data_IF_906190873201
#
_entry.id   IF_906190873201
#
_cell.length_a   1.000
_cell.length_b   1.000
_cell.length_c   1.000
_cell.angle_alpha   90.00
_cell.angle_beta   90.00
_cell.angle_gamma   90.00
#
_symmetry.space_group_name_H-M   'P 1'
#
loop_
_entity.id
_entity.type
_entity.pdbx_description
1 polymer ?
#
# COMPACT_ATOMS: atom_id res chain seq x y z
N UNK A 1 -5.33 -7.17 -5.97
CA UNK A 1 -4.17 -7.07 -4.63
C UNK A 1 -3.78 -7.96 -4.06
N UNK A 2 -3.74 -7.99 -2.64
CA UNK A 2 -3.16 -9.67 -2.35
C UNK A 2 -2.80 -10.45 -2.76
N UNK A 3 -4.42 -11.20 -3.19
CA UNK A 3 -3.96 -12.67 -3.96
C UNK A 3 -3.65 -12.58 -5.55
N UNK A 4 -3.25 -11.25 -6.06
CA UNK A 4 -2.38 -11.25 -7.44
C UNK A 4 -0.84 -11.45 -6.84
N UNK A 5 -0.61 -10.63 -6.07
CA UNK A 5 0.95 -10.75 -5.09
C UNK A 5 1.04 -11.90 -4.75
N UNK A 6 0.16 -12.46 -4.49
CA UNK A 6 0.42 -14.32 -3.67
C UNK A 6 0.44 -15.15 -5.06
N UNK A 7 -0.14 -15.14 -5.90
CA UNK A 7 0.19 -15.72 -7.42
C UNK A 7 1.64 -15.38 -7.60
N UNK A 8 1.70 -14.40 -7.65
CA UNK A 8 3.41 -13.59 -8.75
C UNK A 8 4.36 -13.70 -7.73
N UNK A 9 4.40 -13.71 -6.82
CA UNK A 9 5.50 -13.86 -5.73
C UNK A 9 5.90 -15.29 -5.27
N UNK A 10 4.90 -15.98 -5.67
CA UNK A 10 5.30 -17.89 -4.94
C UNK A 10 5.53 -18.09 -4.21
N UNK A 11 5.73 -16.94 -3.28
CA UNK A 11 5.55 -16.93 -1.47
C UNK A 11 4.71 -18.22 -1.48
N UNK A 12 5.08 -19.24 -0.08
CA UNK A 12 4.64 -20.26 0.56
C UNK A 12 3.67 -19.40 1.79
N UNK A 13 3.10 -18.37 1.93
CA UNK A 13 2.69 -17.33 2.70
C UNK A 13 0.79 -17.97 2.52
N UNK A 14 0.41 -18.05 3.93
CA UNK A 14 -1.07 -18.35 4.36
C UNK A 14 -1.39 -17.68 3.90
N UNK A 15 -2.48 -17.46 3.05
CA UNK A 15 -3.08 -16.58 2.57
C UNK A 15 -4.17 -16.17 3.41
N UNK A 16 -4.42 -15.24 3.26
CA UNK A 16 -6.01 -14.75 4.69
C UNK A 16 -7.32 -15.29 4.48
N UNK A 17 -7.80 -15.73 3.65
CA UNK A 17 -8.65 -16.13 3.06
C UNK A 17 -8.44 -17.45 2.89
N UNK A 18 -8.03 -18.13 3.45
CA UNK A 18 -7.61 -19.43 3.64
C UNK A 18 -7.68 -19.91 5.28
N UNK A 19 -7.64 -18.99 6.15
CA UNK A 19 -7.53 -18.96 7.82
C UNK A 19 -8.84 -17.92 7.71
N UNK A 20 -9.29 -17.16 7.07
CA UNK A 20 -11.25 -16.35 7.41
C UNK A 20 -11.78 -16.59 6.64
N UNK A 21 -12.82 -17.11 6.81
CA UNK A 21 -14.21 -16.93 5.63
C UNK A 21 -14.71 -15.46 5.63
N UNK A 22 -15.38 -14.98 4.59
CA UNK A 22 -16.29 -13.98 4.60
C UNK A 22 -15.32 -11.98 4.56
N UNK A 23 -14.07 -12.40 4.18
CA UNK A 23 -13.38 -11.56 4.19
C UNK A 23 -14.40 -10.36 2.79
N UNK A 24 -14.02 -9.13 3.21
CA UNK A 24 -14.47 -7.99 2.50
C UNK A 24 -13.39 -7.82 1.44
N UNK A 25 -13.76 -7.12 0.15
CA UNK A 25 -12.69 -6.39 -0.31
C UNK A 25 -12.15 -5.51 -0.40
N UNK A 26 -12.17 -4.76 0.96
CA UNK A 26 -11.35 -3.85 1.71
C UNK A 26 -11.43 -4.40 3.68
N UNK A 27 -10.49 -4.48 3.98
CA UNK A 27 -10.01 -4.50 5.86
C UNK A 27 -9.18 -3.85 6.19
N UNK A 28 -9.72 -2.92 7.27
CA UNK A 28 -8.50 -2.11 7.82
C UNK A 28 -8.40 -3.12 8.95
N UNK A 29 -6.96 -2.79 8.94
CA UNK A 29 -6.15 -3.83 9.67
C UNK A 29 -5.40 -2.28 10.96
N UNK A 30 -4.80 -3.36 11.83
CA UNK A 30 -3.72 -2.56 12.26
C UNK A 30 -2.77 -3.65 12.71
N UNK A 31 -1.18 -3.00 12.57
CA UNK A 31 -0.07 -3.29 12.79
C UNK A 31 0.07 -3.93 13.97
N UNK A 32 0.61 -4.90 14.29
CA UNK A 32 0.68 -6.02 15.92
C UNK A 32 2.17 -6.07 16.25
N UNK A 33 2.32 -6.20 15.03
CA UNK A 33 3.80 -6.69 15.00
C UNK A 33 4.85 -6.87 13.78
N UNK A 34 5.81 -6.35 13.96
CA UNK A 34 6.87 -6.45 12.73
C UNK A 34 8.44 -7.16 12.89
N UNK A 35 8.64 -7.96 12.13
CA UNK A 35 9.79 -9.07 11.93
C UNK A 35 10.64 -8.52 10.80
N UNK A 36 11.97 -7.88 10.59
CA UNK A 36 12.60 -7.93 9.54
C UNK A 36 13.44 -9.64 9.87
N UNK A 37 13.11 -10.05 8.22
CA UNK A 37 13.69 -11.22 7.81
C UNK A 37 14.89 -11.32 6.36
N UNK A 38 15.20 -12.43 6.33
CA UNK A 38 15.51 -12.57 4.97
C UNK A 38 14.63 -13.80 4.16
N UNK A 39 14.15 -13.15 3.22
CA UNK A 39 13.55 -14.50 2.24
C UNK A 39 14.44 -15.57 2.12
N UNK A 40 13.61 -16.61 2.53
CA UNK A 40 14.35 -18.35 2.24
C UNK A 40 14.51 -18.29 0.36
N UNK A 41 15.73 -18.20 0.34
CA UNK A 41 16.40 -19.12 -0.85
C UNK A 41 16.92 -17.62 -1.78
N UNK A 42 16.09 -16.47 -1.87
CA UNK A 42 16.95 -15.25 -2.28
C UNK A 42 18.22 -14.34 -1.56
N UNK A 43 17.84 -14.60 0.02
CA UNK A 43 18.82 -13.58 0.41
C UNK A 43 18.46 -12.33 0.36
N UNK A 44 17.57 -11.74 0.11
CA UNK A 44 16.92 -10.74 0.40
C UNK A 44 15.71 -10.41 1.31
N UNK A 45 15.73 -8.74 1.83
CA UNK A 45 15.16 -8.55 3.03
C UNK A 45 13.69 -8.48 2.75
N UNK A 46 12.91 -9.10 3.60
CA UNK A 46 11.45 -9.34 3.58
C UNK A 46 10.91 -8.37 5.09
N UNK A 47 9.98 -8.16 5.38
CA UNK A 47 8.96 -8.16 6.71
C UNK A 47 7.92 -8.81 6.61
N UNK A 48 7.94 -9.32 8.00
CA UNK A 48 6.87 -10.08 8.12
C UNK A 48 6.48 -9.06 9.02
N UNK A 49 4.53 -9.09 8.82
CA UNK A 49 3.94 -8.10 9.38
C UNK A 49 3.15 -9.05 10.07
N UNK A 50 2.44 -8.84 11.41
CA UNK A 50 1.49 -9.38 12.47
C UNK A 50 0.01 -8.43 12.19
N UNK A 51 -0.80 -8.51 11.64
CA UNK A 51 -1.72 -7.47 11.15
C UNK A 51 -2.99 -8.24 12.08
N UNK A 52 -4.04 -7.23 12.76
CA UNK A 52 -5.39 -7.51 13.04
C UNK A 52 -6.38 -6.72 12.77
N UNK A 53 -7.23 -6.92 12.28
CA UNK A 53 -8.46 -6.35 11.90
C UNK A 53 -9.48 -5.67 12.90
N UNK A 54 -9.63 -4.35 12.57
CA UNK A 54 -9.55 -3.34 13.77
C UNK A 54 -10.83 -2.38 13.47
N UNK A 55 -11.61 -3.00 12.21
CA UNK A 55 -12.83 -2.58 11.66
C UNK A 55 -13.90 -3.54 12.87
N UNK A 56 -14.49 -2.59 13.51
CA UNK A 56 -15.71 -3.13 14.82
C UNK A 56 -16.97 -4.01 13.43
N UNK A 57 -17.17 -3.19 12.29
CA UNK A 57 -18.35 -3.86 11.77
C UNK A 57 -17.62 -5.08 10.11
N UNK A 58 -16.70 -5.78 10.66
CA UNK A 58 -15.99 -6.78 9.93
C UNK A 58 -16.73 -8.23 10.73
N UNK A 59 -16.77 -8.87 10.13
CA UNK A 59 -16.97 -10.19 10.70
C UNK A 59 -15.52 -10.53 11.28
N UNK A 60 -14.67 -10.14 10.94
CA UNK A 60 -12.99 -10.61 11.51
C UNK A 60 -12.25 -9.71 12.43
N UNK A 61 -13.33 -8.62 13.27
CA UNK A 61 -12.67 -7.97 14.26
C UNK A 61 -11.68 -8.45 15.49
N UNK A 62 -10.70 -8.24 15.77
CA UNK A 62 -9.92 -8.72 16.68
C UNK A 62 -9.27 -10.19 16.25
N UNK A 63 -9.69 -10.55 14.85
CA UNK A 63 -8.35 -11.43 14.48
C UNK A 63 -7.26 -11.31 13.76
N UNK A 64 -6.41 -12.02 13.89
CA UNK A 64 -4.88 -11.74 13.44
C UNK A 64 -4.53 -12.59 11.95
N UNK A 65 -3.82 -11.99 11.10
CA UNK A 65 -2.97 -13.09 10.07
C UNK A 65 -1.81 -11.97 10.16
N UNK A 66 -1.03 -13.27 9.30
CA UNK A 66 0.73 -12.54 8.87
C UNK A 66 0.44 -12.25 7.55
N UNK A 67 1.42 -11.60 7.12
CA UNK A 67 1.86 -11.20 5.73
C UNK A 67 3.24 -11.13 5.98
N UNK A 68 4.06 -11.87 5.05
CA UNK A 68 5.68 -11.19 4.36
C UNK A 68 5.38 -9.93 3.64
N UNK A 69 6.16 -9.24 3.22
CA UNK A 69 6.15 -8.10 2.01
C UNK A 69 7.88 -8.28 1.72
N UNK A 70 8.24 -8.99 0.60
CA UNK A 70 9.48 -8.16 0.19
C UNK A 70 9.44 -6.83 -0.05
N UNK A 71 10.49 -6.08 -0.52
CA UNK A 71 10.44 -4.97 -1.28
C UNK A 71 9.14 -4.81 -2.26
N UNK A 72 8.78 -4.29 -2.41
CA UNK A 72 7.38 -4.41 -3.33
C UNK A 72 8.33 -2.83 -4.63
N UNK A 73 8.97 -3.16 -5.25
CA UNK A 73 9.25 -2.29 -6.30
C UNK A 73 8.59 -2.06 -7.74
N UNK A 74 8.23 -3.62 -7.91
CA UNK A 74 7.58 -3.41 -9.57
C UNK A 74 5.99 -4.39 -9.44
N UNK A 75 5.55 -4.37 -7.84
CA UNK A 75 4.25 -4.61 -7.50
C UNK A 75 3.34 -3.43 -7.12
N UNK A 76 2.11 -3.23 -7.60
CA UNK A 76 0.76 -2.04 -6.96
C UNK A 76 0.79 -2.07 -5.50
N UNK A 77 0.37 -1.24 -4.47
CA UNK A 77 0.51 -0.92 -3.40
C UNK A 77 -0.95 -1.60 -2.68
N UNK A 78 -0.80 -2.72 -2.17
CA UNK A 78 -2.10 -3.53 -1.82
C UNK A 78 -2.43 -3.37 -0.30
N UNK A 79 -1.55 -3.26 0.35
CA UNK A 79 -1.35 -2.69 1.47
C UNK A 79 -1.07 -1.24 1.49
N UNK A 80 -2.10 -0.02 1.89
CA UNK A 80 -2.65 1.21 1.92
C UNK A 80 -2.59 1.75 3.28
N UNK A 81 -1.87 2.77 3.97
CA UNK A 81 -1.98 3.89 5.01
C UNK A 81 -4.03 4.11 5.00
N UNK A 82 -4.20 3.80 5.81
CA UNK A 82 -5.96 4.49 6.11
C UNK A 82 -6.24 5.49 5.52
N UNK A 83 -5.54 6.76 6.30
CA UNK A 83 -5.47 8.10 5.41
C UNK A 83 -5.23 8.64 4.52
N UNK A 84 -4.04 7.85 3.61
CA UNK A 84 -4.56 7.79 1.93
C UNK A 84 -5.57 7.19 1.13
N UNK A 85 -5.58 5.91 2.03
CA UNK A 85 -6.89 5.13 0.98
C UNK A 85 -8.12 5.90 1.20
N UNK A 86 -8.72 6.21 2.39
CA UNK A 86 -10.11 7.40 2.39
C UNK A 86 -9.94 8.32 1.49
N UNK A 87 -8.64 8.80 1.87
CA UNK A 87 -8.46 10.40 0.89
C UNK A 87 -8.23 10.22 -0.79
N UNK A 88 -7.92 9.19 -0.93
CA UNK A 88 -7.87 8.68 -2.73
C UNK A 88 -9.43 8.14 -2.77
N UNK A 89 -10.42 7.74 -1.55
CA UNK A 89 -11.50 7.08 -2.04
C UNK A 89 -12.21 8.81 -2.40
N UNK A 90 -12.34 9.73 -1.49
CA UNK A 90 -13.08 10.51 -1.10
C UNK A 90 -12.92 11.63 -2.30
N UNK A 91 -11.56 11.52 -2.96
CA UNK A 91 -11.84 12.10 -4.51
C UNK A 91 -12.26 12.03 -5.33
N UNK A 92 -13.01 10.28 -4.92
CA UNK A 92 -14.22 10.41 -6.18
C UNK A 92 -13.79 10.16 -7.83
N UNK A 93 -12.73 9.75 -8.26
CA UNK A 93 -12.21 10.20 -9.18
C UNK A 93 -13.72 9.47 -10.65
N UNK A 94 -14.00 10.47 -11.75
CA UNK A 94 -14.77 10.05 -12.74
C UNK A 94 -14.03 10.57 -14.39
N UNK A 95 -14.74 9.79 -15.20
CA UNK A 95 -14.26 10.15 -16.77
C UNK A 95 -14.30 11.57 -17.22
N UNK A 96 -12.80 11.72 -17.89
CA UNK A 96 -11.93 12.91 -18.39
C UNK A 96 -11.47 13.52 -17.25
N UNK A 97 -11.32 13.77 -16.17
CA UNK A 97 -10.13 13.94 -15.20
C UNK A 97 -9.28 13.76 -15.25
N UNK A 98 -8.04 15.08 -15.00
CA UNK A 98 -6.96 15.12 -14.99
C UNK A 98 -5.94 13.87 -14.20
N UNK A 99 -4.93 13.20 -14.23
CA UNK A 99 -4.22 12.52 -13.20
C UNK A 99 -2.95 12.77 -13.75
N UNK A 100 -2.22 12.39 -12.42
CA UNK A 100 -0.97 12.00 -12.62
C UNK A 100 -0.39 11.09 -11.94
N UNK A 101 0.46 9.99 -12.70
CA UNK A 101 1.33 8.66 -11.65
C UNK A 101 2.49 8.58 -11.31
N UNK A 102 3.02 8.62 -10.16
CA UNK A 102 4.46 8.46 -10.54
C UNK A 102 5.18 7.40 -10.76
N UNK A 103 6.29 7.53 -11.89
CA UNK A 103 7.19 5.77 -12.14
C UNK A 103 7.89 6.27 -11.94
N UNK A 104 8.89 4.98 -11.30
CA UNK A 104 10.65 5.09 -11.19
C UNK A 104 11.52 5.30 -12.25
N UNK A 105 12.38 5.60 -12.64
CA UNK A 105 13.15 5.38 -14.05
C UNK A 105 14.13 4.15 -13.75
N UNK A 106 14.22 3.68 -15.08
CA UNK A 106 15.36 2.27 -14.97
C UNK A 106 16.35 2.41 -14.72
N UNK A 107 16.54 3.15 -13.95
CA UNK A 107 18.13 3.10 -13.40
C UNK A 107 18.25 3.57 -11.47
N UNK A 108 16.96 3.56 -11.13
CA UNK A 108 16.64 3.13 -9.66
C UNK A 108 16.89 4.83 -9.15
N UNK A 109 17.86 5.47 -9.75
CA UNK A 109 17.46 6.81 -9.12
C UNK A 109 16.34 7.91 -9.64
N UNK A 110 15.69 8.38 -8.76
CA UNK A 110 14.32 8.91 -8.56
C UNK A 110 12.97 8.55 -9.83
N UNK A 111 12.19 9.71 -9.92
CA UNK A 111 10.99 9.27 -10.92
C UNK A 111 10.74 10.40 -11.65
N UNK A 112 9.06 10.05 -12.27
CA UNK A 112 8.69 11.00 -13.12
C UNK A 112 7.42 10.89 -13.16
N UNK A 113 6.82 12.16 -13.18
CA UNK A 113 5.01 12.10 -13.00
C UNK A 113 4.29 12.17 -14.34
N UNK A 114 4.34 10.93 -14.77
CA UNK A 114 3.68 10.64 -15.71
C UNK A 114 1.66 11.46 -16.00
N UNK A 115 1.35 12.23 -16.82
CA UNK A 115 0.50 12.69 -17.00
C UNK A 115 -0.37 11.63 -17.73
N UNK A 116 -1.82 11.56 -17.14
CA UNK A 116 -2.97 10.93 -17.69
C UNK A 116 -4.52 11.53 -17.59
N UNK A 117 -5.29 10.53 -17.87
CA UNK A 117 -6.62 11.22 -18.18
C UNK A 117 -7.40 9.82 -17.75
N UNK A 118 -8.55 10.04 -17.16
CA UNK A 118 -9.25 8.84 -16.45
C UNK A 118 -10.32 8.21 -18.03
N UNK A 119 -10.30 7.60 -18.34
CA UNK A 119 -10.94 7.44 -18.92
C UNK A 119 -12.57 6.03 -18.80
N UNK A 120 -12.26 5.24 -17.63
CA UNK A 120 -13.08 4.69 -17.10
C UNK A 120 -12.81 4.46 -15.43
N UNK A 121 -14.03 4.91 -14.83
CA UNK A 121 -13.83 3.83 -13.57
C UNK A 121 -14.53 2.78 -13.11
N UNK A 122 -14.23 1.24 -12.89
CA UNK A 122 -15.21 0.12 -12.87
C UNK A 122 -14.67 -1.02 -12.56
N UNK A 123 -14.84 -2.00 -11.96
CA UNK A 123 -14.30 -2.66 -11.11
C UNK A 123 -13.40 -3.84 -12.34
N UNK A 124 -12.36 -3.90 -11.95
CA UNK A 124 -11.07 -4.76 -12.87
C UNK A 124 -12.36 -6.61 -12.76
N UNK A 125 -12.91 -7.23 -11.98
CA UNK A 125 -13.17 -8.36 -12.26
C UNK A 125 -14.47 -8.33 -11.57
N UNK A 126 -15.57 -9.20 -12.35
CA UNK A 126 -16.70 -9.30 -11.84
C UNK A 126 -17.12 -9.79 -10.34
N UNK A 127 -16.15 -10.87 -9.92
CA UNK A 127 -16.02 -11.38 -8.83
C UNK A 127 -15.55 -10.69 -7.52
N UNK A 128 -15.27 -9.25 -7.88
CA UNK A 128 -15.00 -8.85 -6.80
C UNK A 128 -15.85 -6.93 -7.37
N UNK A 129 -17.20 -6.97 -7.38
CA UNK A 129 -17.67 -5.81 -7.60
C UNK A 129 -17.39 -4.24 -6.86
N UNK A 130 -17.43 -4.69 -5.73
CA UNK A 130 -16.46 -3.49 -4.76
C UNK A 130 -15.42 -3.32 -4.15
N UNK A 131 -14.39 -3.92 -5.51
CA UNK A 131 -12.73 -3.84 -4.54
C UNK A 131 -12.28 -2.51 -5.49
N UNK A 132 -11.87 -1.61 -5.12
CA UNK A 132 -10.95 -0.37 -5.70
C UNK A 132 -9.73 -0.81 -5.82
N UNK A 133 -9.14 -2.20 -5.90
CA UNK A 133 -8.24 -2.49 -6.91
C UNK A 133 -8.15 -2.31 -8.37
N UNK A 134 -7.55 -1.97 -8.72
CA UNK A 134 -7.07 -1.61 -10.34
C UNK A 134 -8.34 -1.26 -10.97
N UNK A 135 -9.46 -0.20 -10.62
CA UNK A 135 -10.56 0.24 -10.85
C UNK A 135 -10.38 1.44 -11.78
N UNK A 136 -9.76 2.29 -12.07
CA UNK A 136 -9.13 3.11 -12.69
C UNK A 136 -8.52 2.73 -13.92
N UNK A 137 -9.55 3.05 -14.76
CA UNK A 137 -8.53 2.90 -16.65
C UNK A 137 -8.30 4.30 -17.06
N UNK A 138 -7.24 4.62 -17.30
CA UNK A 138 -6.09 5.94 -17.60
C UNK A 138 -5.39 5.80 -18.72
N UNK A 139 -5.61 6.85 -19.76
CA UNK A 139 -4.51 7.27 -20.84
C UNK A 139 -3.62 7.84 -20.48
N UNK A 140 -2.46 7.17 -20.45
CA UNK A 140 -1.51 7.93 -20.43
C UNK A 140 -1.42 9.15 -21.52
N UNK A 141 -0.61 10.24 -21.69
CA UNK A 141 -0.35 11.46 -22.41
C UNK A 141 0.78 11.34 -23.33
N UNK A 142 1.74 10.43 -22.57
CA UNK A 142 3.43 9.86 -23.40
C UNK A 142 3.19 8.98 -23.96
N UNK A 143 2.00 7.86 -23.47
CA UNK A 143 1.74 6.30 -23.96
C UNK A 143 0.36 5.99 -24.79
N UNK A 144 0.23 6.54 -25.81
CA UNK A 144 -0.98 6.13 -26.73
C UNK A 144 -1.68 4.76 -26.91
N UNK A 145 -1.17 3.76 -26.73
CA UNK A 145 -0.76 2.79 -27.10
C UNK A 145 -1.67 1.35 -26.50
N UNK A 146 -1.57 1.80 -24.98
CA UNK A 146 -2.72 1.41 -24.01
C UNK A 146 -3.35 2.04 -23.03
N UNK A 147 -4.54 1.06 -22.56
CA UNK A 147 -5.40 1.56 -21.35
C UNK A 147 -4.33 1.13 -19.93
N UNK A 148 -4.39 1.41 -19.11
CA UNK A 148 -3.68 1.28 -17.64
C UNK A 148 -4.22 1.29 -16.73
N UNK A 149 -4.48 0.13 -15.81
CA UNK A 149 -5.34 -0.10 -14.70
C UNK A 149 -4.74 0.73 -13.16
N UNK A 150 -5.25 1.43 -12.71
CA UNK A 150 -4.68 1.88 -11.56
C UNK A 150 -5.79 2.04 -10.12
N UNK A 151 -5.02 1.72 -9.02
CA UNK A 151 -6.02 2.11 -8.03
C UNK A 151 -5.92 3.54 -7.64
N UNK A 152 -7.17 3.76 -6.96
CA UNK A 152 -7.17 5.68 -6.24
C UNK A 152 -5.96 5.84 -6.03
N UNK A 153 -5.49 5.42 -5.06
CA UNK A 153 -4.22 5.73 -3.91
C UNK A 153 -2.63 5.94 -4.80
N UNK A 154 -2.74 5.35 -6.18
CA UNK A 154 -1.87 5.68 -7.11
C UNK A 154 -2.04 6.21 -7.85
N UNK A 155 -2.77 7.22 -7.96
CA UNK A 155 -3.37 8.59 -8.69
C UNK A 155 -3.45 9.85 -8.23
N UNK A 156 -2.48 10.47 -8.59
CA UNK A 156 -2.30 12.18 -8.14
C UNK A 156 -2.95 13.15 -8.56
N UNK A 157 -4.05 13.98 -8.17
CA UNK A 157 -4.80 15.32 -8.59
C UNK A 157 -4.21 16.33 -8.80
N UNK A 158 -3.24 17.20 -10.31
CA UNK A 158 -2.48 17.87 -10.45
C UNK A 158 -3.43 19.03 -9.93
N UNK A 159 -4.85 19.38 -10.01
CA UNK A 159 -5.28 20.65 -9.51
C UNK A 159 -6.02 20.67 -8.31
N UNK A 160 -5.76 19.34 -7.22
CA UNK A 160 -6.24 18.95 -6.36
C UNK A 160 -5.76 19.52 -4.78
N UNK A 161 -6.20 19.29 -3.84
CA UNK A 161 -5.00 19.73 -2.25
C UNK A 161 -4.45 18.71 -1.97
N UNK A 162 -3.27 18.88 -2.18
CA UNK A 162 -1.80 18.09 -1.94
C UNK A 162 -2.27 17.03 -0.70
N UNK A 163 -2.83 16.02 -0.53
CA UNK A 163 -2.64 14.85 0.63
C UNK A 163 -1.51 14.99 1.42
N UNK A 164 -1.79 15.77 2.52
CA UNK A 164 -0.55 15.68 3.50
C UNK A 164 -0.63 14.25 4.34
N UNK A 165 0.87 13.51 4.45
CA UNK A 165 1.02 12.57 5.25
C UNK A 165 1.05 13.06 6.38
N UNK A 166 0.55 11.73 7.07
CA UNK A 166 0.15 12.00 8.57
C UNK A 166 1.17 12.23 9.07
N UNK A 167 2.05 13.79 9.71
CA UNK A 167 3.04 13.65 10.48
C UNK A 167 3.11 13.06 11.98
N UNK A 168 4.22 12.60 12.37
CA UNK A 168 4.03 12.30 13.98
C UNK A 168 4.10 12.97 14.53
N UNK A 169 3.26 13.88 15.62
CA UNK A 169 3.36 15.18 16.35
C UNK A 169 5.03 15.69 16.86
N UNK A 170 5.65 17.15 17.03
CA UNK A 170 6.53 17.17 17.48
C UNK A 170 6.98 16.99 19.05
N UNK A 171 6.21 16.45 19.59
CA UNK A 171 6.21 16.09 21.18
C UNK A 171 6.51 14.31 21.25
N UNK A 172 5.73 13.84 20.36
CA UNK A 172 6.42 12.92 20.41
C UNK A 172 7.26 12.24 19.70
N UNK A 173 8.00 12.78 18.32
CA UNK A 173 8.95 12.77 17.16
C UNK A 173 10.16 12.70 18.57
N UNK A 174 10.29 14.47 19.42
CA UNK A 174 11.09 14.70 20.16
C UNK A 174 11.58 13.62 20.86
N UNK A 175 10.32 12.69 21.93
CA UNK A 175 10.29 12.01 22.96
C UNK A 175 10.91 10.87 22.24
N UNK A 176 10.82 10.29 20.79
CA UNK A 176 11.65 9.26 20.40
C UNK A 176 12.76 9.53 19.88
N UNK A 177 13.33 10.88 19.33
CA UNK A 177 14.67 10.81 19.50
C UNK A 177 15.46 10.91 20.57
N UNK A 178 15.22 11.05 21.55
CA UNK A 178 15.48 11.62 23.19
C UNK A 178 15.48 9.77 23.39
N UNK A 179 14.53 8.73 23.46
CA UNK A 179 14.98 7.29 23.47
C UNK A 179 15.55 6.53 22.72
N UNK A 180 16.45 7.22 21.72
CA UNK A 180 17.04 6.76 20.58
C UNK A 180 18.60 6.87 21.31
N UNK A 181 18.68 8.34 21.57
CA UNK A 181 19.87 8.83 21.85
C UNK A 181 20.28 8.17 23.94
N UNK A 182 19.54 7.93 24.40
CA UNK A 182 19.41 7.42 25.49
C UNK A 182 20.20 6.08 25.33
N UNK A 183 19.37 5.07 24.13
CA UNK A 183 19.81 3.84 23.75
C UNK A 183 21.00 4.03 23.68
N UNK A 184 21.45 4.51 22.53
CA UNK A 184 22.67 4.53 22.12
C UNK A 184 23.56 5.19 23.04
N UNK A 185 23.70 6.12 23.75
CA UNK A 185 24.86 6.52 24.80
C UNK A 185 24.57 5.38 25.85
N UNK A 186 24.05 4.16 26.39
CA UNK A 186 23.66 3.01 27.13
C UNK A 186 24.90 1.72 26.26
N UNK A 187 24.60 2.07 24.86
CA UNK A 187 25.47 0.77 23.84
C UNK A 187 26.97 1.36 24.11
N UNK A 188 27.16 2.06 23.96
CA UNK A 188 28.37 2.84 23.65
C UNK A 188 28.91 3.21 25.04
N UNK A 189 28.82 2.90 26.32
CA UNK A 189 28.77 2.69 27.57
C UNK A 189 29.53 1.39 27.97
N UNK A 190 28.69 0.53 27.13
CA UNK A 190 28.74 -1.16 27.77
C UNK A 190 29.83 -1.94 26.76
N UNK A 191 30.96 -1.05 26.16
CA UNK A 191 31.81 -1.42 25.32
C UNK A 191 33.37 -0.73 25.80
#
# INVERSE_FOLDING_TARGET
GHQEFLELSRLQDTAPWRLHKNLRAVEFCSVRDLEYSSLPGSGESCCKLSLEFNDPSSNLFGKTFRLTLPELTDFPDFLVERSRFDAAMSRNWTHRDKCQVWWRCEGGEGGSWWEGRILAVKPKSAEFPDSPWERCIIQYKSDSSGQHLHSPWELHDPNGPQWEHPQIDDRTKRKLISSFHEIECISNKSQ
#
